data_IF_905230885950
#
_entry.id   IF_905230885950
#
_cell.length_a   1.000
_cell.length_b   1.000
_cell.length_c   1.000
_cell.angle_alpha   90.00
_cell.angle_beta   90.00
_cell.angle_gamma   90.00
#
_symmetry.space_group_name_H-M   'P 1'
#
loop_
_entity.id
_entity.type
_entity.pdbx_description
1 polymer ?
#
# COMPACT_ATOMS: atom_id res chain seq x y z
N UNK A 1 78.54 -19.29 0.59
CA UNK A 1 77.32 -19.13 -0.68
C UNK A 1 76.84 -17.61 -0.96
N UNK A 2 77.11 -16.67 -0.24
CA UNK A 2 76.57 -15.31 -0.38
C UNK A 2 78.09 -14.76 -1.19
N UNK A 3 79.08 -15.16 -0.66
CA UNK A 3 80.29 -14.87 -1.83
C UNK A 3 80.19 -15.89 -3.41
N UNK A 4 79.95 -16.82 -3.44
CA UNK A 4 79.64 -17.25 -4.26
C UNK A 4 78.22 -17.11 -5.26
N UNK A 5 77.81 -16.45 -5.14
CA UNK A 5 76.53 -15.85 -5.80
C UNK A 5 76.52 -14.55 -6.01
N UNK A 6 77.39 -13.78 -5.01
CA UNK A 6 78.11 -12.50 -5.40
C UNK A 6 79.51 -12.45 -6.76
N UNK A 7 80.19 -13.47 -6.84
CA UNK A 7 80.96 -13.75 -7.51
C UNK A 7 80.48 -14.17 -9.07
N UNK A 8 79.53 -15.41 -9.48
CA UNK A 8 78.85 -15.97 -10.69
C UNK A 8 77.83 -14.14 -11.09
N UNK A 9 77.22 -13.52 -9.97
CA UNK A 9 76.60 -12.42 -10.65
C UNK A 9 77.94 -11.27 -11.07
N UNK A 10 78.73 -10.92 -10.60
CA UNK A 10 80.16 -10.56 -11.88
C UNK A 10 80.86 -11.18 -12.78
N UNK A 11 80.52 -12.25 -12.76
CA UNK A 11 81.36 -13.09 -13.85
C UNK A 11 79.87 -13.05 -14.91
N UNK A 12 78.24 -13.27 -14.89
CA UNK A 12 77.62 -13.12 -15.95
C UNK A 12 76.87 -11.74 -16.08
N UNK A 13 77.81 -10.60 -16.13
CA UNK A 13 76.98 -9.35 -16.16
C UNK A 13 75.98 -8.79 -17.00
N UNK A 14 76.00 -9.54 -18.23
CA UNK A 14 74.68 -9.71 -18.94
C UNK A 14 73.99 -9.85 -18.88
N UNK A 15 73.61 -11.41 -18.30
CA UNK A 15 72.60 -12.12 -18.26
C UNK A 15 71.93 -11.21 -16.88
N UNK A 16 72.68 -11.18 -15.94
CA UNK A 16 72.35 -10.18 -14.61
C UNK A 16 71.56 -9.03 -14.48
N UNK A 17 71.83 -7.98 -15.53
CA UNK A 17 71.54 -6.75 -15.89
C UNK A 17 70.48 -6.80 -16.16
N UNK A 18 69.65 -8.31 -17.10
CA UNK A 18 68.83 -8.73 -18.45
C UNK A 18 67.43 -9.17 -17.18
N UNK A 19 68.03 -9.88 -16.04
CA UNK A 19 67.08 -10.32 -14.97
C UNK A 19 66.65 -9.12 -14.17
N UNK A 20 67.66 -8.17 -13.58
CA UNK A 20 67.11 -6.86 -13.12
C UNK A 20 65.62 -6.05 -13.62
N UNK A 21 66.86 -6.19 -14.99
CA UNK A 21 65.70 -5.26 -15.84
C UNK A 21 64.30 -5.78 -16.03
N UNK A 22 64.42 -7.81 -16.10
CA UNK A 22 63.01 -7.92 -16.06
C UNK A 22 62.08 -7.78 -15.00
N UNK A 23 62.92 -7.56 -13.86
CA UNK A 23 62.01 -7.92 -12.40
C UNK A 23 61.62 -5.98 -12.17
N UNK A 24 62.72 -5.19 -13.07
CA UNK A 24 61.83 -3.86 -12.77
C UNK A 24 61.01 -3.37 -13.59
N UNK A 25 61.02 -4.14 -14.79
CA UNK A 25 59.70 -4.16 -15.31
C UNK A 25 58.46 -4.53 -15.16
N UNK A 26 58.59 -5.69 -14.69
CA UNK A 26 57.44 -6.46 -14.08
C UNK A 26 56.81 -5.70 -12.57
N UNK A 27 57.86 -5.28 -11.41
CA UNK A 27 57.50 -4.70 -10.70
C UNK A 27 56.85 -2.74 -10.96
N UNK A 28 57.40 -2.52 -11.77
CA UNK A 28 57.05 -1.20 -12.67
C UNK A 28 55.33 -1.47 -13.28
N UNK A 29 55.20 -2.37 -14.04
CA UNK A 29 53.82 -2.63 -14.75
C UNK A 29 52.80 -2.91 -13.44
N UNK A 30 53.32 -3.87 -12.38
CA UNK A 30 52.63 -4.03 -11.21
C UNK A 30 51.75 -2.89 -10.48
N UNK A 31 53.33 -1.88 -9.92
CA UNK A 31 52.36 -1.24 -9.45
C UNK A 31 51.86 0.12 -9.74
N UNK A 32 51.99 0.01 -10.97
CA UNK A 32 51.58 1.07 -12.10
C UNK A 32 49.96 0.58 -12.36
N UNK A 33 49.83 -0.88 -12.46
CA UNK A 33 48.63 -1.68 -12.39
C UNK A 33 47.30 -1.28 -11.60
N UNK A 34 48.19 -1.63 -9.76
CA UNK A 34 47.55 -1.53 -9.01
C UNK A 34 47.18 0.16 -8.88
N UNK A 35 48.17 0.76 -8.80
CA UNK A 35 48.04 2.28 -8.40
C UNK A 35 47.10 2.38 -9.60
N UNK A 36 46.78 1.83 -10.59
CA UNK A 36 45.61 2.53 -11.66
C UNK A 36 44.11 2.08 -11.30
N UNK A 37 44.07 1.06 -10.51
CA UNK A 37 43.28 0.26 -9.58
C UNK A 37 42.75 1.13 -8.84
N UNK A 38 43.63 1.09 -7.79
CA UNK A 38 43.13 1.89 -6.71
C UNK A 38 42.86 3.30 -6.95
N UNK A 39 43.48 4.03 -8.26
CA UNK A 39 42.97 5.42 -8.41
C UNK A 39 41.57 5.79 -9.34
N UNK A 40 41.02 4.35 -9.94
CA UNK A 40 40.12 4.06 -10.74
C UNK A 40 38.70 3.99 -9.40
N UNK A 41 39.08 2.84 -8.68
CA UNK A 41 38.11 2.96 -7.39
C UNK A 41 38.20 4.12 -6.60
N UNK A 42 38.58 4.74 -6.10
CA UNK A 42 38.87 6.00 -5.28
C UNK A 42 38.03 6.97 -6.18
N UNK A 43 38.22 7.05 -7.24
CA UNK A 43 37.32 7.95 -8.58
C UNK A 43 36.33 7.88 -8.89
N UNK A 44 35.71 6.40 -8.92
CA UNK A 44 34.28 5.93 -8.90
C UNK A 44 33.46 6.13 -7.35
N UNK A 45 34.21 5.65 -5.79
CA UNK A 45 33.92 6.43 -5.19
C UNK A 45 33.09 7.67 -5.22
N UNK A 46 34.26 8.19 -5.50
CA UNK A 46 33.99 10.05 -4.93
C UNK A 46 32.98 10.14 -6.28
N UNK A 47 32.95 9.70 -7.63
CA UNK A 47 32.11 10.29 -8.61
C UNK A 47 30.72 9.51 -7.88
N UNK A 48 30.68 8.61 -7.30
CA UNK A 48 29.11 7.43 -6.77
C UNK A 48 28.61 8.71 -5.42
N UNK A 49 29.92 9.02 -4.56
CA UNK A 49 29.51 10.12 -3.18
C UNK A 49 29.05 11.38 -3.72
N UNK A 50 29.42 12.25 -5.11
CA UNK A 50 29.38 13.08 -5.68
C UNK A 50 27.76 13.07 -6.32
N UNK A 51 27.53 11.72 -6.56
CA UNK A 51 26.44 12.10 -7.40
C UNK A 51 25.15 11.32 -6.15
N UNK A 52 25.48 10.99 -5.31
CA UNK A 52 24.54 10.38 -4.28
C UNK A 52 23.54 11.48 -3.74
N UNK A 53 22.67 11.57 -4.42
CA UNK A 53 21.06 12.19 -3.71
C UNK A 53 20.31 10.94 -4.04
N UNK A 54 19.92 10.79 -2.48
CA UNK A 54 18.87 10.36 -1.99
C UNK A 54 17.69 11.27 -1.97
N UNK A 55 16.51 10.71 -1.86
CA UNK A 55 15.09 10.94 -1.58
C UNK A 55 15.32 11.75 0.24
N UNK A 56 15.98 10.70 0.97
CA UNK A 56 16.10 11.43 2.16
C UNK A 56 17.54 10.79 2.89
N UNK A 57 18.19 11.18 4.03
CA UNK A 57 19.33 11.10 4.25
C UNK A 57 19.45 9.88 5.26
N UNK A 58 18.24 10.15 6.55
CA UNK A 58 18.26 9.29 7.52
C UNK A 58 16.61 8.98 7.96
N UNK A 59 16.46 8.03 8.20
CA UNK A 59 14.91 7.44 9.27
C UNK A 59 14.95 7.46 10.11
N UNK A 60 14.18 7.84 11.02
CA UNK A 60 14.00 7.69 12.55
C UNK A 60 12.70 6.65 12.60
N UNK A 61 12.83 5.88 13.41
CA UNK A 61 11.56 4.99 13.85
C UNK A 61 11.74 4.46 15.42
N UNK A 62 10.49 4.38 16.54
CA UNK A 62 10.68 4.21 17.43
C UNK A 62 11.38 2.70 17.79
N UNK A 63 12.08 2.55 18.86
CA UNK A 63 13.11 1.76 18.88
C UNK A 63 12.41 0.50 18.68
N UNK A 64 11.50 -0.13 18.92
CA UNK A 64 10.87 -1.81 18.66
C UNK A 64 9.96 -1.96 17.54
N UNK A 65 10.53 -0.71 16.53
CA UNK A 65 9.82 -1.31 15.31
C UNK A 65 10.86 -1.79 14.01
N UNK A 66 12.18 -2.13 14.69
CA UNK A 66 13.66 -2.42 13.62
C UNK A 66 12.70 -4.51 13.50
N UNK A 67 12.88 -4.62 12.13
CA UNK A 67 12.77 -6.16 12.06
C UNK A 67 13.45 -6.63 12.32
N UNK A 68 13.43 -8.02 11.68
CA UNK A 68 14.39 -8.79 12.02
C UNK A 68 15.60 -9.17 10.90
N UNK A 69 15.22 -8.40 9.53
CA UNK A 69 15.74 -8.20 8.39
C UNK A 69 16.95 -7.39 8.54
N UNK A 70 16.76 -6.70 9.41
CA UNK A 70 17.90 -5.21 9.56
C UNK A 70 18.94 -5.53 10.17
N UNK A 71 18.87 -6.22 11.01
CA UNK A 71 20.32 -7.46 11.64
C UNK A 71 21.41 -7.52 10.55
N UNK A 72 21.06 -7.75 9.85
CA UNK A 72 21.18 -7.97 8.29
C UNK A 72 21.65 -6.96 7.14
N UNK A 73 21.37 -6.15 8.10
CA UNK A 73 21.71 -4.57 7.11
C UNK A 73 20.25 -4.48 5.94
N UNK A 74 19.61 -5.42 5.71
CA UNK A 74 18.43 -5.32 5.01
C UNK A 74 17.29 -4.90 5.14
N UNK A 75 16.35 -4.36 4.63
CA UNK A 75 14.80 -3.59 4.49
C UNK A 75 13.77 -4.40 4.06
N UNK A 76 13.04 -4.63 5.10
CA UNK A 76 11.80 -5.13 4.24
C UNK A 76 11.02 -4.27 3.03
N UNK A 77 9.90 -4.87 2.26
CA UNK A 77 8.57 -4.28 1.97
C UNK A 77 7.78 -3.68 2.88
N UNK A 78 7.23 -2.78 1.84
CA UNK A 78 6.50 -1.62 2.96
C UNK A 78 6.95 -1.39 4.52
N UNK A 79 8.30 -1.00 5.06
CA UNK A 79 8.68 -1.16 5.87
C UNK A 79 8.44 0.07 7.03
N UNK A 80 7.78 1.28 6.37
CA UNK A 80 7.56 2.34 6.83
C UNK A 80 5.71 2.16 6.74
N UNK A 81 4.92 2.02 5.55
CA UNK A 81 3.55 1.98 5.67
C UNK A 81 3.22 0.85 6.23
N UNK A 82 4.03 -0.46 6.77
CA UNK A 82 3.25 -1.30 7.66
C UNK A 82 3.88 -0.97 9.65
N UNK A 83 4.35 0.35 10.15
CA UNK A 83 3.84 0.87 11.19
C UNK A 83 3.12 1.84 11.53
N UNK A 84 2.43 0.96 12.80
CA UNK A 84 1.49 1.40 13.84
C UNK A 84 2.91 2.29 14.84
N UNK A 85 2.26 3.41 14.66
CA UNK A 85 3.13 4.15 15.82
C UNK A 85 4.31 4.82 15.20
N UNK A 86 5.22 5.47 15.65
CA UNK A 86 6.00 6.68 15.22
C UNK A 86 7.18 7.51 15.77
N UNK A 87 7.30 8.73 16.17
CA UNK A 87 8.04 9.14 17.20
C UNK A 87 7.12 10.60 17.50
N UNK A 88 7.15 11.25 18.70
CA UNK A 88 6.34 12.45 19.55
C UNK A 88 6.78 13.62 18.89
N UNK A 89 5.68 14.47 18.50
CA UNK A 89 6.10 15.70 17.80
C UNK A 89 6.72 16.74 18.49
N UNK A 90 7.06 16.29 19.77
CA UNK A 90 8.24 16.74 20.38
C UNK A 90 9.48 16.58 20.49
N UNK A 91 9.59 14.85 19.71
CA UNK A 91 11.04 14.58 19.81
C UNK A 91 10.84 14.90 18.67
N UNK A 92 9.99 15.22 17.40
CA UNK A 92 9.83 15.57 15.80
C UNK A 92 10.42 17.11 16.09
N UNK A 93 9.78 18.33 16.79
CA UNK A 93 9.93 19.34 16.82
C UNK A 93 11.82 19.41 17.25
N UNK A 94 12.21 18.62 18.13
CA UNK A 94 13.57 18.44 19.02
C UNK A 94 14.42 18.13 17.50
N UNK A 95 14.30 17.28 16.65
CA UNK A 95 14.52 16.90 15.53
C UNK A 95 14.78 18.17 14.53
N UNK A 96 13.51 18.75 14.38
CA UNK A 96 13.61 20.03 13.43
C UNK A 96 14.54 21.09 13.95
N UNK A 97 14.78 21.43 15.06
CA UNK A 97 15.27 22.08 16.13
C UNK A 97 16.82 21.91 15.42
N UNK A 98 17.40 20.94 15.47
CA UNK A 98 18.75 20.55 15.09
C UNK A 98 19.60 21.30 13.86
N UNK A 99 20.35 22.29 14.31
CA UNK A 99 21.16 22.86 13.61
C UNK A 99 22.05 22.42 12.28
N UNK A 100 22.04 20.73 12.17
CA UNK A 100 22.71 19.75 10.90
C UNK A 100 21.32 19.23 10.16
N UNK A 101 20.09 19.60 10.95
CA UNK A 101 19.02 18.70 10.04
C UNK A 101 17.97 20.24 9.27
N UNK A 102 18.43 19.97 8.21
CA UNK A 102 17.94 21.15 7.14
C UNK A 102 16.05 20.87 6.60
N UNK A 103 15.85 19.42 7.13
CA UNK A 103 14.46 18.86 6.36
C UNK A 103 14.18 17.69 6.99
N UNK A 104 13.11 17.80 7.86
CA UNK A 104 12.57 16.74 8.61
C UNK A 104 10.96 16.47 8.25
N UNK A 105 10.51 15.83 7.61
CA UNK A 105 9.56 15.33 6.73
C UNK A 105 8.45 14.14 6.86
N UNK A 106 7.75 14.70 8.39
CA UNK A 106 7.77 13.01 8.79
C UNK A 106 5.96 12.40 8.33
N UNK A 107 5.89 11.57 8.73
CA UNK A 107 4.87 10.66 7.78
C UNK A 107 4.00 9.89 9.09
N UNK A 108 3.00 10.06 9.76
CA UNK A 108 1.92 10.03 10.63
C UNK A 108 1.60 8.60 9.61
N UNK A 109 1.26 7.09 9.63
CA UNK A 109 0.15 6.67 8.93
C UNK A 109 -0.63 6.06 10.06
N UNK A 110 -2.61 6.73 9.04
CA UNK A 110 -2.71 6.50 10.71
C UNK A 110 -3.88 5.18 10.63
N UNK A 111 -4.59 4.67 9.53
CA UNK A 111 -5.30 3.72 9.16
C UNK A 111 -5.81 3.36 7.97
N UNK A 112 -6.59 2.52 7.35
CA UNK A 112 -7.29 2.64 6.31
C UNK A 112 -8.67 3.00 6.28
N UNK A 113 -9.32 3.63 5.04
CA UNK A 113 -10.47 3.96 4.89
C UNK A 113 -11.02 3.17 3.82
N UNK A 114 -12.32 2.84 4.16
CA UNK A 114 -12.79 2.62 2.94
C UNK A 114 -13.19 3.47 1.69
N UNK A 115 -13.16 3.98 0.73
CA UNK A 115 -13.03 5.02 -0.43
C UNK A 115 -13.84 4.21 -1.47
N UNK A 116 -14.99 4.27 -1.53
CA UNK A 116 -15.87 3.70 -3.08
C UNK A 116 -16.37 5.13 -3.79
N UNK A 117 -17.23 4.25 -4.65
CA UNK A 117 -17.82 5.15 -5.61
C UNK A 117 -18.50 4.59 -6.53
N UNK A 118 -19.75 4.94 -6.58
CA UNK A 118 -21.17 4.64 -7.66
C UNK A 118 -20.12 4.09 -8.94
N UNK A 119 -20.47 3.29 -9.87
CA UNK A 119 -20.06 2.94 -11.06
C UNK A 119 -20.79 2.62 -11.70
N UNK A 120 -22.37 2.51 -11.43
CA UNK A 120 -23.27 2.57 -12.42
C UNK A 120 -24.76 2.38 -11.47
N UNK A 121 -25.79 2.38 -12.32
CA UNK A 121 -26.90 1.97 -11.61
C UNK A 121 -27.66 0.92 -12.24
N UNK A 122 -28.10 0.19 -11.31
CA UNK A 122 -28.98 -1.35 -11.64
C UNK A 122 -30.59 -0.92 -11.73
N UNK A 123 -31.54 -0.90 -13.01
CA UNK A 123 -32.83 -0.78 -12.83
C UNK A 123 -33.49 -1.47 -12.98
N UNK A 124 -34.06 -2.85 -12.10
CA UNK A 124 -34.71 -3.80 -11.82
C UNK A 124 -36.45 -3.23 -11.38
N UNK A 125 -37.49 -3.76 -12.46
CA UNK A 125 -38.54 -3.08 -12.32
C UNK A 125 -39.42 -4.75 -11.77
N UNK A 126 -38.93 -5.52 -12.39
CA UNK A 126 -39.90 -6.87 -12.30
C UNK A 126 -39.72 -7.24 -10.85
N UNK A 127 -40.87 -7.46 -9.86
CA UNK A 127 -40.89 -8.21 -8.68
C UNK A 127 -40.20 -9.73 -8.99
N UNK A 128 -39.48 -9.90 -7.65
CA UNK A 128 -38.33 -11.01 -7.72
C UNK A 128 -37.40 -11.13 -6.56
N UNK A 129 -37.12 -12.51 -6.21
CA UNK A 129 -35.96 -12.37 -5.30
C UNK A 129 -34.44 -12.65 -6.75
N UNK A 130 -33.78 -11.63 -6.31
CA UNK A 130 -32.36 -11.37 -7.30
C UNK A 130 -31.19 -12.12 -6.37
N UNK A 131 -30.22 -12.71 -6.90
CA UNK A 131 -28.90 -12.64 -6.44
C UNK A 131 -27.77 -12.15 -7.46
N UNK A 132 -27.26 -11.07 -6.57
CA UNK A 132 -25.78 -10.59 -7.21
C UNK A 132 -24.95 -11.01 -6.69
N UNK A 133 -23.99 -11.92 -7.75
CA UNK A 133 -23.11 -12.25 -7.84
C UNK A 133 -21.57 -10.68 -7.80
N UNK A 134 -20.83 -10.43 -6.89
CA UNK A 134 -19.92 -9.89 -6.83
C UNK A 134 -18.33 -10.82 -6.65
N UNK A 135 -17.40 -10.68 -8.19
CA UNK A 135 -16.46 -11.44 -8.34
C UNK A 135 -15.09 -10.28 -8.67
N UNK A 136 -14.73 -10.39 -7.48
CA UNK A 136 -13.12 -9.52 -7.49
C UNK A 136 -12.30 -10.40 -8.32
N UNK A 137 -11.18 -10.31 -9.17
CA UNK A 137 -10.23 -10.62 -9.51
C UNK A 137 -8.88 -9.66 -9.49
N UNK A 138 -7.85 -10.06 -8.93
CA UNK A 138 -6.53 -9.14 -8.73
C UNK A 138 -5.21 -9.38 -9.11
N UNK A 139 -4.91 -9.02 -10.03
CA UNK A 139 -3.41 -9.69 -10.46
C UNK A 139 -2.40 -9.16 -9.73
N UNK A 140 -1.63 -10.01 -8.73
CA UNK A 140 -0.46 -9.47 -8.30
C UNK A 140 0.22 -10.06 -8.97
N UNK A 141 0.30 -10.56 -10.33
CA UNK A 141 1.80 -11.04 -10.97
C UNK A 141 2.36 -12.15 -10.41
N UNK A 142 2.33 -12.58 -9.40
CA UNK A 142 2.61 -13.76 -8.97
C UNK A 142 1.39 -15.13 -9.15
N UNK A 143 0.11 -14.13 -8.83
CA UNK A 143 -1.31 -15.45 -8.75
C UNK A 143 -2.02 -14.46 -9.35
N UNK A 144 -3.11 -14.60 -9.42
CA UNK A 144 -4.87 -13.71 -9.33
C UNK A 144 -5.34 -14.19 -8.25
N UNK A 145 -5.40 -13.17 -7.44
CA UNK A 145 -6.47 -13.44 -6.02
C UNK A 145 -7.56 -12.93 -6.45
N UNK A 146 -8.58 -13.75 -6.33
CA UNK A 146 -10.35 -13.92 -6.82
C UNK A 146 -10.96 -14.24 -5.51
N UNK A 147 -11.68 -12.78 -5.25
CA UNK A 147 -12.65 -12.81 -4.48
C UNK A 147 -14.24 -12.94 -4.49
N UNK A 148 -15.53 -13.51 -4.29
CA UNK A 148 -16.27 -14.00 -4.91
C UNK A 148 -17.47 -13.80 -3.65
N UNK A 149 -18.56 -13.40 -3.80
CA UNK A 149 -19.55 -13.08 -2.98
C UNK A 149 -20.91 -12.88 -3.72
N UNK A 150 -21.74 -13.74 -2.96
CA UNK A 150 -23.22 -13.35 -3.34
C UNK A 150 -24.00 -12.71 -2.30
N UNK A 151 -24.73 -11.64 -2.91
CA UNK A 151 -26.11 -10.97 -2.12
C UNK A 151 -26.99 -10.99 -2.64
N UNK A 152 -28.12 -11.22 -1.72
CA UNK A 152 -29.67 -11.68 -1.99
C UNK A 152 -30.85 -10.80 -1.71
N UNK A 153 -31.14 -9.98 -2.69
CA UNK A 153 -32.63 -8.73 -2.27
C UNK A 153 -33.47 -9.00 -3.19
N UNK A 154 -34.38 -8.69 -2.80
CA UNK A 154 -35.92 -8.53 -3.12
C UNK A 154 -35.94 -7.17 -4.26
N UNK A 155 -37.04 -7.22 -5.12
CA UNK A 155 -37.83 -6.17 -5.89
C UNK A 155 -39.16 -6.29 -5.71
N UNK A 156 -39.62 -5.47 -4.81
CA UNK A 156 -41.83 -5.47 -5.17
C UNK A 156 -41.17 -6.13 -3.18
N UNK A 157 -40.57 -6.38 -2.89
CA UNK A 157 -41.03 -6.99 -1.30
C UNK A 157 -39.99 -6.58 0.03
N UNK A 158 -39.50 -5.16 -0.10
CA UNK A 158 -38.61 -4.60 0.56
C UNK A 158 -38.97 -5.02 2.28
N UNK A 159 -40.18 -5.15 2.95
CA UNK A 159 -40.03 -5.52 4.27
C UNK A 159 -38.98 -6.77 4.38
N UNK A 160 -38.78 -7.89 3.57
CA UNK A 160 -37.96 -8.91 4.15
C UNK A 160 -37.19 -8.64 4.55
N UNK A 161 -36.15 -7.61 4.02
CA UNK A 161 -35.02 -7.06 3.89
C UNK A 161 -34.68 -6.48 5.73
N UNK A 162 -35.76 -6.27 6.44
CA UNK A 162 -35.80 -5.99 7.80
C UNK A 162 -35.28 -7.17 8.70
N UNK A 163 -36.11 -8.62 8.34
CA UNK A 163 -35.43 -9.63 9.29
C UNK A 163 -34.27 -10.32 8.62
N UNK A 164 -33.07 -10.25 8.66
CA UNK A 164 -31.95 -11.19 8.57
C UNK A 164 -32.99 -12.77 8.32
N UNK A 165 -33.18 -13.07 8.72
CA UNK A 165 -33.65 -14.92 9.19
C UNK A 165 -34.28 -14.77 6.95
N UNK A 166 -34.66 -14.29 6.30
CA UNK A 166 -35.01 -14.42 5.02
C UNK A 166 -33.90 -14.23 3.98
N UNK A 167 -32.69 -14.14 4.50
CA UNK A 167 -31.07 -14.15 3.85
C UNK A 167 -31.55 -13.09 3.08
N UNK A 168 -31.75 -12.00 2.63
CA UNK A 168 -32.08 -11.24 1.61
C UNK A 168 -32.09 -9.83 2.30
N UNK A 169 -31.10 -8.63 1.80
CA UNK A 169 -30.80 -7.74 2.36
C UNK A 169 -31.92 -6.33 0.90
N UNK A 170 -31.48 -5.39 1.65
CA UNK A 170 -32.30 -4.41 0.76
C UNK A 170 -31.57 -4.03 -0.97
N UNK A 171 -32.79 -3.94 -1.64
CA UNK A 171 -32.82 -3.60 -2.43
C UNK A 171 -31.57 -2.69 -3.01
N UNK A 172 -30.80 -3.36 -4.36
CA UNK A 172 -29.66 -2.19 -4.80
C UNK A 172 -30.19 -1.42 -5.56
N UNK A 173 -29.70 -0.31 -5.69
CA UNK A 173 -30.45 0.61 -6.51
C UNK A 173 -28.89 0.82 -7.30
N UNK A 174 -27.83 0.84 -7.10
CA UNK A 174 -26.52 1.05 -7.19
C UNK A 174 -25.40 0.05 -7.01
N UNK A 175 -24.84 0.25 -8.38
CA UNK A 175 -23.11 -0.66 -8.48
C UNK A 175 -22.26 0.20 -7.94
N UNK A 176 -21.47 0.02 -6.51
CA UNK A 176 -20.57 0.47 -5.91
C UNK A 176 -19.08 -0.22 -6.68
N UNK A 177 -17.82 0.43 -6.43
CA UNK A 177 -16.53 0.06 -6.51
C UNK A 177 -15.58 0.42 -5.39
N UNK A 178 -15.20 0.05 -4.67
CA UNK A 178 -14.15 0.36 -3.67
C UNK A 178 -13.53 -0.55 -3.20
N UNK A 179 -12.01 0.51 -2.56
CA UNK A 179 -11.07 -0.42 -1.96
C UNK A 179 -10.76 0.34 -0.34
N UNK A 180 -9.79 -0.74 0.29
CA UNK A 180 -9.23 0.26 1.30
C UNK A 180 -8.18 0.66 1.51
N UNK A 181 -8.12 2.07 1.63
CA UNK A 181 -6.90 2.98 1.49
C UNK A 181 -6.47 3.58 2.38
N UNK A 182 -5.05 3.56 2.49
CA UNK A 182 -3.94 4.13 3.71
C UNK A 182 -4.09 5.08 3.59
N UNK A 183 -4.51 6.11 4.70
CA UNK A 183 -4.46 7.58 5.02
C UNK A 183 -2.92 7.89 5.83
N UNK A 184 -2.40 8.51 5.63
CA UNK A 184 -1.18 8.91 6.50
C UNK A 184 -0.97 10.92 6.52
N UNK A 185 -1.03 11.09 7.61
CA UNK A 185 -0.42 12.78 8.02
C UNK A 185 1.16 12.69 7.51
N UNK A 186 1.34 13.97 6.99
CA UNK A 186 2.38 15.09 6.70
C UNK A 186 2.67 16.22 7.28
N UNK A 187 3.65 16.76 7.90
CA UNK A 187 4.44 18.38 7.55
C UNK A 187 3.88 18.75 6.23
N UNK A 188 3.04 19.64 5.35
CA UNK A 188 2.79 19.58 4.45
C UNK A 188 4.55 21.12 4.11
N UNK A 189 4.68 21.27 5.10
CA UNK A 189 6.18 22.38 4.54
C UNK A 189 7.38 21.70 4.18
N UNK A 190 7.25 20.94 4.65
CA UNK A 190 8.52 19.69 5.39
C UNK A 190 8.66 18.94 4.15
N UNK A 191 7.24 18.34 4.02
CA UNK A 191 7.26 17.37 2.53
C UNK A 191 7.56 18.20 1.03
N UNK A 192 7.02 19.38 1.18
CA UNK A 192 7.11 20.12 -0.04
C UNK A 192 8.67 20.20 -0.45
N UNK A 193 9.26 20.39 1.29
CA UNK A 193 10.83 20.91 0.79
C UNK A 193 11.53 19.63 0.46
N UNK A 194 10.46 18.65 1.20
CA UNK A 194 11.55 17.20 0.87
C UNK A 194 11.22 16.53 -0.96
N UNK A 195 9.95 16.45 -0.93
CA UNK A 195 9.88 15.97 -2.07
C UNK A 195 9.08 16.96 -3.00
N UNK A 196 9.29 17.94 -3.36
CA UNK A 196 8.03 18.97 -4.24
C UNK A 196 6.90 18.50 -4.11
N UNK A 197 5.85 17.85 -3.05
CA UNK A 197 5.03 17.41 -2.95
C UNK A 197 3.58 18.77 -3.74
N UNK A 198 4.31 20.08 -3.45
CA UNK A 198 3.14 21.17 -3.49
C UNK A 198 3.05 21.51 -5.21
N UNK A 199 4.39 21.32 -5.66
CA UNK A 199 4.51 21.24 -7.16
C UNK A 199 4.30 19.96 -7.47
N UNK A 200 3.75 18.93 -7.12
CA UNK A 200 3.46 17.70 -8.12
C UNK A 200 1.64 17.89 -7.94
N UNK A 201 0.88 18.73 -7.46
CA UNK A 201 -0.14 18.94 -7.46
C UNK A 201 -0.62 18.59 -8.91
N UNK A 202 -1.86 18.21 -9.33
CA UNK A 202 -2.53 18.15 -10.64
C UNK A 202 -3.22 19.32 -10.84
N UNK A 203 -3.30 20.20 -11.99
CA UNK A 203 -4.15 21.67 -12.27
C UNK A 203 -5.45 21.08 -12.26
N UNK A 204 -6.35 21.84 -11.42
CA UNK A 204 -7.61 21.79 -11.34
C UNK A 204 -8.32 22.75 -10.68
N UNK A 205 -9.98 22.91 -10.99
CA UNK A 205 -10.60 24.12 -9.75
C UNK A 205 -11.11 23.39 -8.39
N UNK A 206 -10.75 21.87 -8.61
CA UNK A 206 -11.12 20.89 -7.21
C UNK A 206 -9.55 20.67 -6.26
N UNK A 207 -8.34 21.45 -7.08
CA UNK A 207 -7.11 21.02 -7.17
C UNK A 207 -6.28 21.89 -6.30
N UNK A 208 -5.60 22.12 -5.09
CA UNK A 208 -4.62 22.96 -4.45
C UNK A 208 -4.24 21.69 -3.25
N UNK A 209 -3.21 22.33 -3.11
CA UNK A 209 -2.19 21.94 -1.67
C UNK A 209 -2.81 22.66 -0.48
N UNK A 210 -2.17 21.67 0.55
CA UNK A 210 -2.79 22.38 1.92
C UNK A 210 -2.19 24.00 1.86
N UNK A 211 -3.44 24.68 3.11
CA UNK A 211 -3.11 25.70 3.44
C UNK A 211 -3.30 26.25 4.92
N UNK A 212 -2.38 27.01 5.86
CA UNK A 212 -3.01 27.57 7.46
C UNK A 212 -4.42 27.15 7.52
N UNK A 213 -5.50 27.41 6.69
CA UNK A 213 -7.08 27.03 6.93
C UNK A 213 -7.26 25.57 6.99
N UNK A 214 -6.80 24.95 6.69
CA UNK A 214 -6.68 23.66 6.40
C UNK A 214 -6.56 22.97 7.86
N UNK A 215 -8.23 23.29 8.56
CA UNK A 215 -7.63 22.50 9.85
C UNK A 215 -8.98 21.36 10.33
N UNK A 216 -8.60 20.64 11.15
CA UNK A 216 -9.32 19.42 11.05
C UNK A 216 -10.60 20.24 12.35
N UNK A 217 -11.71 19.39 11.63
CA UNK A 217 -12.89 20.00 12.56
C UNK A 217 -13.80 18.81 13.21
N UNK A 218 -13.85 19.26 14.48
CA UNK A 218 -15.49 18.39 15.21
C UNK A 218 -16.87 18.46 14.95
N UNK A 219 -17.50 17.54 14.05
CA UNK A 219 -18.84 17.85 13.75
C UNK A 219 -19.39 16.55 14.78
N UNK A 220 -20.19 17.79 15.98
CA UNK A 220 -20.93 16.56 16.82
C UNK A 220 -22.09 16.26 16.39
N UNK A 221 -22.48 15.31 16.92
CA UNK A 221 -23.57 14.26 16.09
C UNK A 221 -24.45 13.79 17.65
N UNK A 222 -26.04 13.84 17.05
CA UNK A 222 -26.42 13.46 18.57
C UNK A 222 -26.07 11.83 19.27
N UNK A 223 -26.19 12.17 20.77
CA UNK A 223 -25.72 10.75 21.38
C UNK A 223 -24.33 10.93 21.48
N UNK A 224 -23.32 11.72 22.31
CA UNK A 224 -21.88 11.64 21.88
C UNK A 224 -21.15 11.28 21.03
N UNK A 225 -21.73 10.89 19.99
CA UNK A 225 -21.20 10.71 18.49
C UNK A 225 -20.32 12.15 17.92
N UNK A 226 -19.24 11.74 17.43
CA UNK A 226 -18.59 13.07 16.93
C UNK A 226 -17.90 12.45 15.49
N UNK A 227 -18.17 13.45 14.44
CA UNK A 227 -17.40 12.70 13.05
C UNK A 227 -16.36 13.97 12.58
N UNK A 228 -15.26 13.28 12.20
CA UNK A 228 -14.09 14.21 12.43
C UNK A 228 -13.67 14.60 10.59
N UNK A 229 -13.91 15.61 10.14
CA UNK A 229 -13.56 16.56 9.51
C UNK A 229 -12.18 16.38 9.16
N UNK A 230 -11.49 15.89 8.50
CA UNK A 230 -10.03 15.98 7.71
C UNK A 230 -9.71 16.24 6.32
N UNK A 231 -9.34 17.50 6.09
CA UNK A 231 -8.56 17.89 4.62
C UNK A 231 -7.18 16.86 4.15
N UNK A 232 -7.66 16.29 3.01
CA UNK A 232 -7.26 15.41 2.15
C UNK A 232 -6.49 15.60 0.79
N UNK A 233 -5.26 15.45 0.69
CA UNK A 233 -5.25 15.15 -0.97
C UNK A 233 -4.86 13.68 -1.65
N UNK A 234 -5.53 13.50 -2.69
CA UNK A 234 -5.37 11.94 -3.38
C UNK A 234 -4.72 11.86 -3.95
N UNK A 235 -3.82 10.81 -4.24
CA UNK A 235 -3.04 10.44 -5.53
C UNK A 235 -4.15 9.79 -6.75
N UNK A 236 -3.20 10.55 -8.11
CA UNK A 236 -4.10 10.72 -9.05
C UNK A 236 -4.42 8.56 -9.30
N UNK A 237 -3.33 8.08 -9.19
CA UNK A 237 -2.97 6.88 -9.56
C UNK A 237 -3.67 5.43 -8.50
N UNK A 238 -3.73 4.52 -9.17
CA UNK A 238 -4.16 3.07 -8.51
C UNK A 238 -2.95 2.58 -8.75
N UNK A 239 -2.26 1.64 -7.89
CA UNK A 239 -1.53 0.88 -7.92
C UNK A 239 -2.18 -0.34 -8.13
N UNK A 240 -2.94 -1.04 -7.90
CA UNK A 240 -3.83 -2.49 -8.02
C UNK A 240 -4.37 -2.62 -9.49
N UNK A 241 -4.17 -4.13 -9.92
CA UNK A 241 -4.58 -4.16 -11.62
C UNK A 241 -5.62 -5.04 -11.02
N UNK A 242 -7.07 -4.66 -10.94
CA UNK A 242 -7.72 -5.44 -10.50
C UNK A 242 -9.23 -5.07 -11.64
N UNK A 243 -10.14 -6.29 -11.55
CA UNK A 243 -11.78 -6.32 -12.26
C UNK A 243 -12.33 -6.47 -11.60
N UNK A 244 -13.66 -6.00 -11.32
CA UNK A 244 -15.09 -6.67 -10.58
C UNK A 244 -16.05 -7.16 -11.69
N UNK A 245 -16.60 -8.30 -11.39
CA UNK A 245 -17.51 -8.13 -12.51
C UNK A 245 -18.60 -8.27 -11.45
N UNK A 246 -19.33 -7.93 -11.83
CA UNK A 246 -21.21 -7.44 -11.42
C UNK A 246 -22.23 -8.52 -12.47
N UNK A 247 -22.84 -9.93 -11.41
CA UNK A 247 -23.60 -10.47 -11.98
C UNK A 247 -24.71 -10.36 -11.72
N UNK A 248 -26.10 -9.82 -11.90
CA UNK A 248 -27.29 -9.83 -11.21
C UNK A 248 -28.03 -10.89 -11.74
N UNK A 249 -28.88 -12.40 -11.04
CA UNK A 249 -29.49 -13.26 -11.20
C UNK A 249 -30.74 -12.63 -10.83
N UNK A 250 -32.11 -13.31 -11.50
CA UNK A 250 -33.45 -13.53 -11.33
C UNK A 250 -33.44 -14.96 -10.84
N UNK A 251 -33.96 -15.10 -9.79
CA UNK A 251 -34.05 -16.56 -9.45
C UNK A 251 -35.76 -17.29 -9.35
N UNK A 252 -35.40 -18.57 -9.92
CA UNK A 252 -36.22 -19.47 -10.44
C UNK A 252 -38.03 -19.48 -8.79
N UNK A 253 -37.97 -18.87 -8.75
CA UNK A 253 -38.96 -18.90 -7.37
C UNK A 253 -40.74 -17.99 -7.68
N UNK A 254 -41.92 -18.22 -7.19
CA UNK A 254 -42.81 -17.68 -7.38
C UNK A 254 -42.48 -16.10 -6.24
N UNK A 255 -42.83 -14.81 -7.10
CA UNK A 255 -42.48 -13.98 -6.14
C UNK A 255 -43.85 -12.93 -6.96
N UNK A 256 -44.62 -13.64 -7.35
CA UNK A 256 -45.69 -12.10 -7.22
C UNK A 256 -47.07 -12.12 -6.09
N UNK A 257 -47.24 -10.84 -6.36
CA UNK A 257 -47.84 -10.64 -4.79
C UNK A 257 -49.02 -11.67 -4.22
N UNK A 258 -49.60 -12.46 -5.07
CA UNK A 258 -50.24 -13.43 -3.73
C UNK A 258 -48.87 -14.52 -3.50
N UNK A 259 -48.21 -14.68 -3.85
CA UNK A 259 -47.42 -15.70 -3.33
C UNK A 259 -45.83 -15.21 -2.31
N UNK A 260 -45.65 -13.92 -2.34
CA UNK A 260 -44.49 -13.65 -1.82
C UNK A 260 -44.26 -14.32 -0.25
N UNK A 261 -45.17 -13.85 0.39
CA UNK A 261 -45.17 -13.89 2.00
C UNK A 261 -45.05 -15.48 1.87
N UNK A 262 -45.79 -16.82 1.52
CA UNK A 262 -45.73 -18.09 1.23
C UNK A 262 -43.92 -18.30 1.23
N UNK A 263 -43.29 -17.48 -0.34
CA UNK A 263 -42.36 -17.89 -0.84
C UNK A 263 -41.17 -17.33 0.44
N UNK A 264 -40.77 -16.32 0.90
CA UNK A 264 -40.18 -15.93 1.92
C UNK A 264 -40.24 -17.17 3.34
N UNK A 265 -41.48 -17.03 3.67
CA UNK A 265 -41.44 -18.12 4.31
C UNK A 265 -40.95 -19.62 4.17
N UNK A 266 -41.05 -20.21 3.16
CA UNK A 266 -40.29 -21.56 3.02
C UNK A 266 -38.69 -20.85 2.73
N UNK A 267 -38.05 -19.56 2.21
CA UNK A 267 -36.65 -19.63 2.49
C UNK A 267 -36.47 -19.50 4.07
N UNK A 268 -37.08 -18.47 4.48
CA UNK A 268 -36.55 -18.42 5.85
C UNK A 268 -36.27 -19.95 6.93
N UNK A 269 -37.69 -20.75 6.66
CA UNK A 269 -37.55 -22.27 7.57
C UNK A 269 -36.75 -22.98 6.95
N UNK A 270 -36.25 -22.58 5.39
CA UNK A 270 -34.96 -23.80 4.84
C UNK A 270 -33.32 -22.89 4.84
N UNK A 271 -33.53 -22.02 6.18
CA UNK A 271 -32.08 -21.29 6.37
C UNK A 271 -31.91 -20.39 5.78
N UNK A 272 -32.48 -19.48 5.33
CA UNK A 272 -32.24 -18.13 4.22
C UNK A 272 -31.39 -17.68 3.15
N UNK A 273 -30.34 -17.52 3.41
CA UNK A 273 -29.15 -17.40 2.41
C UNK A 273 -29.11 -18.93 1.83
N UNK A 274 -28.33 -19.52 2.85
CA UNK A 274 -28.18 -20.82 2.38
C UNK A 274 -29.14 -21.95 1.17
N UNK A 275 -30.27 -21.23 1.65
CA UNK A 275 -31.12 -21.88 0.75
C UNK A 275 -31.41 -21.09 -0.89
N UNK A 276 -30.76 -19.72 -0.56
CA UNK A 276 -31.19 -19.23 -1.93
C UNK A 276 -29.70 -19.26 -2.89
N UNK A 277 -28.84 -19.71 -2.15
CA UNK A 277 -27.53 -20.08 -2.82
C UNK A 277 -27.84 -21.48 -3.50
N UNK A 278 -28.61 -22.03 -3.18
CA UNK A 278 -28.81 -23.26 -3.95
C UNK A 278 -30.07 -23.22 -5.21
N UNK A 279 -30.77 -22.80 -5.26
CA UNK A 279 -31.31 -22.05 -6.36
C UNK A 279 -30.91 -21.68 -7.52
N UNK A 280 -31.46 -21.55 -8.73
CA UNK A 280 -31.43 -21.37 -10.09
C UNK A 280 -31.74 -20.23 -10.85
N UNK A 281 -30.93 -19.27 -11.31
CA UNK A 281 -31.50 -17.98 -11.62
C UNK A 281 -31.32 -18.02 -12.97
N UNK A 282 -32.21 -16.67 -13.86
CA UNK A 282 -31.66 -16.50 -15.22
C UNK A 282 -30.79 -14.98 -15.10
N UNK A 283 -29.95 -14.69 -15.47
CA UNK A 283 -29.08 -13.19 -15.60
C UNK A 283 -29.61 -12.51 -16.68
N UNK A 284 -29.96 -11.42 -15.43
CA UNK A 284 -30.93 -10.41 -16.02
C UNK A 284 -30.11 -9.24 -16.59
N UNK A 285 -28.86 -9.10 -15.46
CA UNK A 285 -28.01 -7.81 -15.89
C UNK A 285 -26.40 -8.42 -15.23
N UNK A 286 -25.37 -7.85 -16.35
CA UNK A 286 -23.82 -8.25 -15.82
C UNK A 286 -23.09 -7.03 -16.40
N UNK A 287 -21.75 -6.76 -15.58
CA UNK A 287 -21.01 -5.22 -15.94
C UNK A 287 -20.08 -5.80 -15.29
N UNK A 288 -18.93 -5.24 -15.96
CA UNK A 288 -17.40 -5.56 -15.18
C UNK A 288 -17.12 -4.08 -15.04
N UNK A 289 -16.29 -3.68 -14.04
CA UNK A 289 -15.60 -2.60 -13.59
C UNK A 289 -13.96 -2.88 -13.90
N UNK A 290 -13.04 -1.88 -13.81
CA UNK A 290 -11.16 -2.34 -13.29
C UNK A 290 -11.85 -1.09 -12.30
N UNK A 291 -10.68 -1.30 -11.80
CA UNK A 291 -10.13 -0.37 -10.15
C UNK A 291 -9.46 0.99 -10.69
N UNK A 292 -8.91 0.53 -12.44
CA UNK A 292 -8.59 2.34 -12.78
C UNK A 292 -9.65 2.84 -13.27
N UNK A 293 -10.92 2.53 -13.65
CA UNK A 293 -11.82 3.08 -14.26
C UNK A 293 -12.89 3.90 -12.81
N UNK A 294 -12.53 3.07 -11.83
CA UNK A 294 -13.37 3.43 -10.22
C UNK A 294 -12.65 4.46 -9.98
N UNK A 295 -11.04 4.31 -9.29
CA UNK A 295 -10.22 5.37 -9.19
C UNK A 295 -10.13 6.75 -10.11
N UNK A 296 -9.92 6.57 -11.39
CA UNK A 296 -10.57 8.08 -12.17
C UNK A 296 -11.92 8.83 -11.69
N UNK A 297 -13.16 7.97 -12.01
CA UNK A 297 -14.11 8.48 -11.52
C UNK A 297 -14.31 9.13 -9.92
N UNK A 298 -13.36 8.97 -8.66
CA UNK A 298 -12.81 9.87 -7.86
C UNK A 298 -12.12 10.84 -7.79
N UNK A 299 -11.26 10.68 -8.93
CA UNK A 299 -10.24 11.86 -9.26
C UNK A 299 -11.23 12.81 -9.77
N UNK A 300 -11.53 12.38 -10.75
CA UNK A 300 -12.47 13.20 -11.78
C UNK A 300 -13.56 13.75 -10.59
N UNK A 301 -14.22 13.54 -10.07
CA UNK A 301 -15.20 13.83 -8.98
C UNK A 301 -14.77 14.43 -8.29
N UNK A 302 -13.26 14.50 -7.53
CA UNK A 302 -12.28 15.67 -6.37
C UNK A 302 -12.22 16.69 -7.56
N UNK A 303 -11.70 16.85 -8.76
CA UNK A 303 -11.80 17.76 -9.52
C UNK A 303 -12.46 19.15 -9.38
N UNK A 304 -13.74 18.11 -10.04
CA UNK A 304 -15.00 18.83 -10.10
C UNK A 304 -16.23 18.57 -9.24
N UNK A 305 -15.81 19.43 -8.13
CA UNK A 305 -16.39 19.60 -6.70
C UNK A 305 -18.11 19.42 -7.55
N UNK A 306 -19.08 18.70 -7.65
CA UNK A 306 -21.05 19.03 -7.35
C UNK A 306 -21.27 18.12 -6.24
N UNK A 307 -22.38 19.00 -6.15
CA UNK A 307 -22.85 18.60 -5.00
C UNK A 307 -23.53 17.41 -5.33
N UNK A 308 -23.64 16.35 -6.45
CA UNK A 308 -24.21 15.05 -6.87
C UNK A 308 -22.67 14.08 -6.63
N UNK A 309 -21.86 14.82 -6.12
CA UNK A 309 -20.61 13.29 -6.31
C UNK A 309 -20.67 12.40 -5.41
N UNK A 310 -21.53 12.63 -4.10
CA UNK A 310 -21.58 11.48 -2.99
C UNK A 310 -20.22 11.29 -2.33
N UNK A 311 -19.00 12.23 -2.47
CA UNK A 311 -17.81 12.28 -1.59
C UNK A 311 -17.95 13.17 -1.02
N UNK A 312 -17.66 12.81 0.20
CA UNK A 312 -17.50 12.77 1.61
C UNK A 312 -18.28 12.74 2.71
N UNK A 313 -18.86 11.89 2.28
CA UNK A 313 -19.40 11.00 3.19
C UNK A 313 -18.89 10.30 4.66
N UNK A 314 -19.28 10.24 5.75
CA UNK A 314 -18.33 9.31 7.03
C UNK A 314 -18.43 7.94 6.59
N UNK A 315 -16.77 7.85 6.45
CA UNK A 315 -15.96 6.58 6.39
C UNK A 315 -14.97 6.11 7.97
N UNK A 316 -15.35 4.84 8.14
CA UNK A 316 -15.10 4.28 9.86
C UNK A 316 -13.24 3.77 9.09
N UNK A 317 -12.81 4.84 9.79
CA UNK A 317 -11.45 4.08 9.83
C UNK A 317 -11.08 3.05 10.82
N UNK A 318 -11.59 1.39 10.27
CA UNK A 318 -11.84 0.43 11.32
C UNK A 318 -10.73 -0.07 11.86
N UNK A 319 -9.06 -0.34 10.19
CA UNK A 319 -8.27 -1.10 10.26
C UNK A 319 -6.40 0.05 10.47
N UNK A 320 -6.12 -0.77 11.59
CA UNK A 320 -4.82 -0.26 11.59
C UNK A 320 -3.22 -0.79 10.23
N UNK A 321 -2.40 -0.25 10.15
CA UNK A 321 -1.42 -0.71 9.16
C UNK A 321 -0.48 -1.64 10.69
N UNK A 322 -0.22 -3.06 9.74
CA UNK A 322 0.82 -4.01 10.57
C UNK A 322 2.37 -4.54 10.17
N UNK A 323 3.63 -4.40 10.82
CA UNK A 323 4.23 -5.18 10.39
C UNK A 323 4.07 -6.89 9.61
N UNK A 324 5.22 -7.20 8.43
CA UNK A 324 5.19 -8.66 8.49
C UNK A 324 5.98 -9.47 9.27
N UNK A 325 5.77 -10.32 9.47
CA UNK A 325 6.48 -11.64 10.63
C UNK A 325 7.38 -12.06 9.60
N UNK A 326 8.92 -11.87 9.24
CA UNK A 326 9.26 -12.77 8.62
C UNK A 326 10.28 -13.99 9.30
N UNK A 327 10.53 -14.75 9.17
CA UNK A 327 11.44 -15.99 9.55
C UNK A 327 12.53 -16.30 8.87
N UNK A 328 13.81 -16.38 9.71
CA UNK A 328 15.02 -16.61 8.19
C UNK A 328 14.99 -18.16 8.35
N UNK A 329 15.02 -18.45 6.42
CA UNK A 329 14.99 -19.70 5.92
C UNK A 329 16.67 -19.62 5.06
N UNK A 330 16.82 -21.15 4.83
CA UNK A 330 17.86 -21.26 3.77
C UNK A 330 17.22 -21.66 2.39
N UNK A 331 18.04 -20.52 1.76
CA UNK A 331 17.43 -20.71 0.10
C UNK A 331 18.26 -21.79 -0.50
N UNK A 332 17.41 -22.31 -1.18
CA UNK A 332 17.86 -23.56 -2.43
C UNK A 332 19.11 -22.86 -2.87
N UNK A 333 19.25 -21.91 -3.47
CA UNK A 333 20.26 -21.09 -4.20
C UNK A 333 20.96 -20.18 -3.39
N UNK A 334 21.65 -20.54 -2.80
CA UNK A 334 22.28 -19.53 -1.61
C UNK A 334 23.51 -18.67 -2.61
N UNK A 335 24.25 -19.00 -3.66
CA UNK A 335 24.94 -18.00 -4.59
C UNK A 335 24.25 -16.88 -5.33
N UNK A 336 23.45 -17.17 -5.26
CA UNK A 336 21.94 -16.10 -5.53
C UNK A 336 21.94 -14.80 -4.48
N UNK A 337 21.33 -15.51 -3.64
CA UNK A 337 20.42 -15.26 -2.64
C UNK A 337 20.70 -15.94 -1.33
N UNK A 338 21.78 -14.84 -0.71
CA UNK A 338 22.41 -15.25 0.09
C UNK A 338 21.54 -15.34 1.64
N UNK A 339 20.64 -14.18 1.49
CA UNK A 339 19.69 -14.07 2.30
C UNK A 339 18.27 -14.39 1.68
N UNK A 340 17.38 -15.13 2.89
CA UNK A 340 16.12 -15.60 2.49
C UNK A 340 15.48 -15.83 4.15
N UNK A 341 14.03 -15.09 3.84
CA UNK A 341 13.43 -15.11 4.61
C UNK A 341 11.68 -16.15 4.37
N UNK A 342 11.12 -16.55 4.79
CA UNK A 342 9.72 -16.89 4.79
C UNK A 342 8.68 -16.39 5.18
N UNK A 343 7.48 -16.28 4.80
CA UNK A 343 6.40 -15.65 5.83
C UNK A 343 5.21 -16.53 5.60
N UNK A 344 4.37 -16.91 6.55
CA UNK A 344 3.61 -17.80 6.68
C UNK A 344 1.96 -17.01 6.84
N UNK A 345 1.19 -16.95 5.37
CA UNK A 345 0.12 -16.38 5.71
C UNK A 345 -1.10 -17.18 6.85
N UNK A 346 -1.83 -16.34 7.19
CA UNK A 346 -2.87 -17.07 8.10
C UNK A 346 -4.55 -17.00 7.30
N UNK A 347 -5.03 -17.71 7.45
CA UNK A 347 -6.76 -17.35 6.85
C UNK A 347 -7.35 -16.46 7.85
N UNK A 348 -8.16 -15.97 7.53
CA UNK A 348 -9.02 -14.86 7.96
C UNK A 348 -10.45 -15.61 8.62
N UNK A 349 -10.71 -15.34 9.54
CA UNK A 349 -12.34 -15.89 10.50
C UNK A 349 -12.99 -15.74 9.29
N UNK A 350 -14.29 -16.54 8.84
CA UNK A 350 -15.75 -16.14 8.03
C UNK A 350 -16.48 -14.97 8.34
N UNK A 351 -16.39 -14.35 9.64
CA UNK A 351 -17.01 -13.18 10.30
C UNK A 351 -16.00 -11.71 10.00
N UNK A 352 -14.91 -12.29 9.18
CA UNK A 352 -14.26 -10.85 9.25
C UNK A 352 -14.44 -10.16 8.15
N UNK A 353 -14.36 -8.06 8.70
CA UNK A 353 -14.88 -7.54 7.74
C UNK A 353 -14.18 -7.37 6.79
N UNK A 354 -13.05 -7.68 6.47
CA UNK A 354 -12.24 -7.34 5.39
C UNK A 354 -13.23 -8.47 4.18
N UNK A 355 -12.87 -7.98 3.28
CA UNK A 355 -13.48 -9.11 2.11
C UNK A 355 -11.76 -9.87 1.21
N UNK A 356 -11.43 -10.33 2.14
CA UNK A 356 -10.16 -11.03 1.58
C UNK A 356 -10.24 -12.35 2.81
N UNK A 357 -9.77 -13.33 2.03
CA UNK A 357 -9.83 -14.71 2.71
C UNK A 357 -8.52 -14.93 3.70
N UNK A 358 -6.92 -14.34 3.22
CA UNK A 358 -5.25 -14.05 3.64
C UNK A 358 -5.12 -13.44 4.15
N UNK A 359 -4.33 -13.47 5.14
CA UNK A 359 -3.57 -12.28 5.25
C UNK A 359 -1.94 -12.35 5.55
N UNK A 360 -1.56 -11.60 5.45
CA UNK A 360 0.35 -11.99 5.70
C UNK A 360 1.02 -11.08 6.52
N UNK A 361 0.10 -10.39 7.73
CA UNK A 361 0.22 -9.45 8.90
C UNK A 361 -0.81 -9.20 9.52
N UNK A 362 -0.73 -9.29 11.09
CA UNK A 362 -1.88 -9.12 11.93
C UNK A 362 -2.51 -8.37 11.54
N UNK A 363 -4.06 -8.56 11.72
CA UNK A 363 -5.20 -8.14 11.68
C UNK A 363 -5.42 -7.40 12.58
N UNK A 364 -5.17 -5.74 12.54
CA UNK A 364 -5.44 -4.94 14.10
C UNK A 364 -6.15 -3.85 13.25
N UNK A 365 -7.13 -3.48 14.51
CA UNK A 365 -8.52 -2.75 14.37
C UNK A 365 -8.32 -1.53 15.72
N UNK A 366 -9.06 -0.44 15.67
CA UNK A 366 -9.20 0.75 16.31
C UNK A 366 -9.53 0.66 17.77
N UNK A 367 -10.58 -1.00 17.51
CA UNK A 367 -11.72 -1.67 18.78
C UNK A 367 -12.13 -2.34 18.48
N UNK A 368 -12.87 -3.44 19.05
CA UNK A 368 -13.48 -4.83 18.88
C UNK A 368 -14.43 -4.61 18.35
N UNK A 369 -15.63 -3.50 18.50
CA UNK A 369 -16.30 -2.78 17.67
C UNK A 369 -16.59 -1.59 17.04
N UNK A 370 -17.63 -1.08 16.36
CA UNK A 370 -17.44 0.54 15.67
C UNK A 370 -17.81 1.41 16.41
N UNK A 371 -18.31 1.08 17.58
CA UNK A 371 -18.44 2.53 18.78
C UNK A 371 -16.46 3.00 18.88
N UNK A 372 -15.87 2.06 18.59
CA UNK A 372 -14.21 2.62 19.19
C UNK A 372 -13.52 3.34 18.03
N UNK A 373 -14.17 3.26 16.36
CA UNK A 373 -13.36 3.08 15.38
C UNK A 373 -13.25 4.89 15.05
N UNK A 374 -12.10 5.31 14.71
CA UNK A 374 -12.31 6.85 14.24
C UNK A 374 -13.59 7.10 12.81
N UNK A 375 -14.70 8.43 13.37
CA UNK A 375 -15.52 8.16 12.15
C UNK A 375 -15.00 9.82 11.19
N UNK A 376 -14.32 9.64 10.06
CA UNK A 376 -14.31 10.50 9.50
C UNK A 376 -15.15 11.33 8.24
N UNK A 377 -14.53 12.54 8.45
CA UNK A 377 -15.11 12.96 7.01
C UNK A 377 -14.29 13.35 6.04
N UNK A 378 -13.97 12.98 4.95
CA UNK A 378 -12.13 13.31 4.02
C UNK A 378 -13.24 14.41 3.23
N UNK A 379 -12.60 15.85 3.21
CA UNK A 379 -12.79 17.14 2.51
C UNK A 379 -11.66 16.72 1.43
N UNK A 380 -11.90 16.23 0.58
CA UNK A 380 -11.26 16.37 -0.12
C UNK A 380 -10.57 18.10 -1.08
N UNK A 381 -9.51 18.07 -0.57
CA UNK A 381 -9.00 19.57 -1.30
C UNK A 381 -8.20 19.69 -2.50
N UNK A 382 -7.64 18.50 -2.95
CA UNK A 382 -6.86 17.99 -4.11
C UNK A 382 -6.04 17.21 -4.65
N UNK A 383 -5.53 16.96 -5.68
CA UNK A 383 -4.92 15.47 -6.64
C UNK A 383 -3.93 15.82 -6.99
N UNK A 384 -2.87 15.04 -6.62
CA UNK A 384 -1.51 14.92 -6.70
C UNK A 384 -1.04 14.05 -7.54
N UNK A 385 0.46 14.07 -8.00
CA UNK A 385 0.75 12.94 -8.76
C UNK A 385 2.20 12.81 -8.46
N UNK A 386 2.49 11.53 -7.98
CA UNK A 386 3.47 10.81 -7.49
C UNK A 386 4.96 10.75 -8.56
N UNK A 387 4.08 10.53 -9.64
CA UNK A 387 5.31 10.92 -11.00
C UNK A 387 6.17 12.33 -10.89
N UNK A 388 5.43 13.05 -10.06
CA UNK A 388 5.97 15.05 -10.50
C UNK A 388 6.71 15.21 -9.61
N UNK A 389 6.91 14.28 -8.30
CA UNK A 389 7.83 14.41 -6.99
C UNK A 389 9.39 14.62 -7.52
N UNK A 390 9.80 15.66 -7.33
CA UNK A 390 11.05 15.76 -6.72
C UNK A 390 12.07 14.64 -6.22
N UNK A 391 11.86 13.47 -6.41
CA UNK A 391 13.01 12.57 -5.78
C UNK A 391 13.81 11.67 -7.00
N UNK A 392 15.11 11.21 -6.73
CA UNK A 392 15.73 10.99 -6.79
C UNK A 392 15.48 9.76 -7.58
N UNK A 393 15.61 9.58 -9.31
CA UNK A 393 15.21 8.15 -10.14
C UNK A 393 16.36 7.64 -10.27
N UNK A 394 17.37 8.11 -9.87
CA UNK A 394 18.67 7.65 -10.22
C UNK A 394 18.68 5.63 -9.59
N UNK A 395 18.71 4.35 -10.21
CA UNK A 395 18.30 3.26 -9.97
C UNK A 395 19.65 3.26 -9.42
N UNK A 396 20.67 3.65 -8.92
CA UNK A 396 21.97 3.22 -8.46
C UNK A 396 21.52 4.00 -6.85
N UNK A 397 20.89 5.15 -6.54
CA UNK A 397 21.05 6.24 -5.81
C UNK A 397 18.96 5.73 -5.24
N UNK A 398 18.22 5.60 -5.62
CA UNK A 398 16.88 4.94 -5.65
C UNK A 398 16.78 4.47 -4.31
N UNK A 399 16.36 5.55 -3.50
CA UNK A 399 15.56 4.92 -1.87
C UNK A 399 14.10 4.54 -2.12
N UNK A 400 13.98 3.49 -1.36
CA UNK A 400 12.17 3.05 -1.58
C UNK A 400 11.84 4.52 -0.36
N UNK A 401 10.89 5.03 -1.27
CA UNK A 401 9.45 6.21 -1.01
C UNK A 401 8.41 5.91 -0.54
N UNK A 402 7.90 4.89 0.18
CA UNK A 402 7.22 3.85 0.21
C UNK A 402 5.75 4.84 0.80
N UNK A 403 5.74 5.84 0.67
CA UNK A 403 4.15 7.20 1.06
C UNK A 403 3.87 7.37 -0.38
N UNK A 404 4.59 6.98 -1.28
CA UNK A 404 4.42 7.39 -2.84
C UNK A 404 4.32 6.14 -3.87
N UNK A 405 5.28 5.18 -3.97
CA UNK A 405 5.06 4.48 -4.79
C UNK A 405 5.09 2.96 -3.78
N UNK A 406 4.87 2.04 -4.31
CA UNK A 406 4.31 0.74 -3.62
C UNK A 406 5.68 -0.18 -3.72
N UNK A 407 6.02 -0.69 -2.65
CA UNK A 407 7.33 -1.27 -2.63
C UNK A 407 7.77 -2.45 -3.86
N UNK A 408 8.98 -3.06 -4.72
CA UNK A 408 9.29 -3.53 -5.60
C UNK A 408 9.60 -5.07 -5.11
N UNK A 409 8.88 -6.22 -5.62
CA UNK A 409 9.09 -7.72 -5.80
C UNK A 409 9.43 -8.29 -6.91
N UNK A 410 9.79 -9.02 -6.96
CA UNK A 410 9.99 -9.80 -8.29
C UNK A 410 9.84 -11.38 -8.28
N UNK A 411 9.22 -12.17 -8.58
CA UNK A 411 8.87 -13.50 -8.74
C UNK A 411 9.59 -14.22 -9.39
N UNK A 412 10.67 -14.62 -8.87
CA UNK A 412 11.71 -16.03 -9.53
C UNK A 412 11.76 -17.28 -9.52
N UNK A 413 10.93 -17.90 -8.39
CA UNK A 413 10.69 -19.17 -8.28
C UNK A 413 9.34 -19.47 -8.24
N UNK A 414 8.83 -20.71 -8.53
CA UNK A 414 7.35 -21.22 -8.82
C UNK A 414 7.16 -22.16 -7.20
N UNK A 415 6.19 -22.45 -7.21
CA UNK A 415 5.88 -23.31 -6.11
C UNK A 415 6.34 -25.24 -6.05
N UNK A 416 6.91 -25.28 -7.43
CA UNK A 416 7.71 -26.37 -7.60
C UNK A 416 9.11 -26.24 -7.20
N UNK A 417 9.83 -25.15 -7.02
CA UNK A 417 10.94 -24.51 -7.28
C UNK A 417 11.76 -24.61 -8.50
N UNK A 418 11.38 -24.18 -9.59
CA UNK A 418 11.56 -24.07 -10.70
C UNK A 418 11.72 -22.54 -11.04
N UNK A 419 13.46 -22.05 -11.41
CA UNK A 419 12.85 -21.19 -11.67
C UNK A 419 12.34 -20.12 -13.19
N UNK A 420 11.90 -18.94 -12.60
CA UNK A 420 11.20 -18.04 -13.44
C UNK A 420 11.75 -16.99 -14.21
N UNK A 421 11.93 -17.37 -15.48
CA UNK A 421 12.54 -16.24 -16.48
C UNK A 421 11.74 -15.86 -17.64
N UNK A 422 11.62 -14.99 -18.18
CA UNK A 422 11.97 -13.60 -16.84
C UNK A 422 11.27 -13.64 -15.88
N UNK A 423 11.85 -12.94 -14.75
CA UNK A 423 11.12 -12.52 -13.43
C UNK A 423 9.71 -11.86 -13.89
N UNK A 424 8.87 -12.66 -13.12
CA UNK A 424 7.77 -11.71 -12.95
C UNK A 424 7.64 -10.42 -12.03
N UNK A 425 7.21 -9.17 -12.14
CA UNK A 425 7.29 -8.09 -11.24
C UNK A 425 5.77 -8.43 -10.67
N UNK A 426 5.80 -8.44 -9.44
CA UNK A 426 4.35 -8.39 -8.54
C UNK A 426 4.20 -7.20 -8.20
N UNK A 427 2.87 -7.11 -7.57
CA UNK A 427 2.05 -5.86 -7.87
C UNK A 427 1.35 -5.74 -6.25
N UNK A 428 0.88 -4.73 -5.86
CA UNK A 428 -0.19 -5.01 -4.84
C UNK A 428 -1.34 -5.90 -5.00
N UNK A 429 -2.08 -5.66 -4.03
CA UNK A 429 -3.38 -6.43 -4.13
C UNK A 429 -4.70 -5.43 -3.14
N UNK A 430 -5.26 -5.65 -3.62
CA UNK A 430 -6.66 -5.06 -2.94
C UNK A 430 -7.18 -5.53 -1.66
N UNK A 431 -5.72 -5.50 -0.79
CA UNK A 431 -5.81 -6.45 0.68
C UNK A 431 -4.87 -5.34 1.81
N UNK A 432 -5.46 -4.20 2.32
CA UNK A 432 -4.51 -4.11 3.46
C UNK A 432 -3.49 -5.15 4.11
N UNK A 433 -3.60 -6.21 4.03
CA UNK A 433 -2.58 -7.10 5.36
C UNK A 433 -2.44 -8.10 3.64
N UNK A 434 -1.98 -7.67 2.62
CA UNK A 434 -1.45 -8.74 2.11
C UNK A 434 -0.11 -8.41 1.95
N UNK A 435 0.66 -9.15 1.37
CA UNK A 435 2.34 -9.09 1.27
C UNK A 435 2.88 -8.00 0.95
N UNK A 436 2.62 -7.82 -0.24
CA UNK A 436 2.46 -6.40 -0.84
C UNK A 436 1.52 -5.02 -0.58
N UNK A 437 1.47 -4.24 -0.09
CA UNK A 437 0.29 -3.03 0.24
C UNK A 437 0.48 -1.69 -0.65
N UNK A 438 -0.62 -0.82 -0.64
CA UNK A 438 -0.39 0.20 -1.65
C UNK A 438 0.25 1.09 -1.02
N UNK A 439 0.74 2.00 -1.36
CA UNK A 439 1.48 3.33 -0.69
C UNK A 439 0.08 4.16 -0.35
N UNK A 440 0.16 4.70 0.76
CA UNK A 440 -1.23 5.98 0.62
C UNK A 440 -1.32 6.38 -0.59
N UNK A 441 -3.03 6.42 -0.20
CA UNK A 441 -3.34 6.83 -1.21
C UNK A 441 -4.07 8.44 -1.14
N UNK A 442 -4.15 8.58 0.11
CA UNK A 442 -4.49 9.72 1.08
C UNK A 442 -3.39 10.43 1.70
N UNK A 443 -3.32 11.71 1.32
CA UNK A 443 -2.57 12.15 2.92
C UNK A 443 -3.13 13.50 3.39
N UNK A 444 -3.43 13.88 4.81
CA UNK A 444 -3.19 14.87 5.60
C UNK A 444 -2.69 15.85 6.24
N UNK A 445 -2.94 16.35 7.10
CA UNK A 445 -1.51 17.15 7.99
C UNK A 445 -1.59 16.31 9.31
N UNK A 446 -0.32 16.17 9.74
CA UNK A 446 0.02 16.11 10.93
C UNK A 446 -1.01 16.20 11.93
N UNK A 447 -1.28 17.38 12.04
CA UNK A 447 -2.35 17.61 13.17
C UNK A 447 -3.80 17.40 13.21
N UNK A 448 -3.95 17.38 12.17
CA UNK A 448 -5.46 16.05 12.02
C UNK A 448 -4.91 15.01 12.32
N UNK A 449 -3.77 14.00 11.82
CA UNK A 449 -3.45 12.65 12.13
C UNK A 449 -3.33 12.82 13.23
N UNK A 450 -2.73 13.29 14.62
CA UNK A 450 -2.66 13.16 15.76
C UNK A 450 -4.07 13.52 16.92
N UNK A 451 -5.05 14.44 15.65
CA UNK A 451 -6.42 14.68 16.49
C UNK A 451 -7.45 13.54 16.24
N UNK A 452 -7.27 12.89 15.30
CA UNK A 452 -8.03 11.36 14.88
C UNK A 452 -7.60 10.67 15.44
N UNK A 453 -5.77 10.36 16.14
CA UNK A 453 -5.57 9.09 16.86
C UNK A 453 -5.67 9.46 18.44
N UNK A 454 -6.33 10.37 18.62
CA UNK A 454 -6.69 10.61 20.24
C UNK A 454 -5.01 10.99 21.06
N UNK A 455 -3.87 11.32 20.13
CA UNK A 455 -2.78 11.21 20.98
C UNK A 455 -2.82 12.15 21.17
N UNK A 456 -2.27 12.27 22.44
CA UNK A 456 -2.17 13.54 23.59
C UNK A 456 -0.98 14.39 22.78
N UNK A 457 -0.35 15.55 23.04
CA UNK A 457 0.91 16.23 22.40
C UNK A 457 2.11 16.01 23.15
N UNK A 458 2.30 14.82 24.29
CA UNK A 458 3.50 14.30 24.80
C UNK A 458 4.14 12.45 24.30
N UNK A 459 3.04 11.68 23.41
CA UNK A 459 2.68 10.95 22.85
C UNK A 459 3.03 10.45 21.50
N UNK A 460 2.79 11.87 20.42
CA UNK A 460 2.30 11.49 19.42
C UNK A 460 3.40 10.58 18.53
N UNK A 461 3.10 10.11 17.24
CA UNK A 461 4.06 9.29 16.62
C UNK A 461 3.55 9.91 15.04
N UNK A 462 5.06 9.60 14.60
CA UNK A 462 5.28 10.32 13.09
C UNK A 462 7.37 9.22 13.04
N UNK A 463 6.86 8.94 11.52
CA UNK A 463 8.18 8.18 11.20
C UNK A 463 8.84 9.40 10.90
N UNK A 464 10.05 10.27 10.78
CA UNK A 464 10.69 10.85 10.39
C UNK A 464 11.91 10.04 9.14
#
# INVERSE_FOLDING_TARGET
MIRFIWNTWWRNKQRFILLIMGVLLLSVGLSYLVGMTQTNNGTIVNELQKRWKSSYHMVVRPPDSRSVTEDMNLLEPNYLSGLDGGITLEQYETIKGMDDVKIAAPISVMGYVFNDVQMGEVNITEPGIYRLNQKETVQTGAKAEVNDGNYYFTVGGGQYSMDRGYGVGESIGELSYGTQVLVAGIDPEQEAKLVGLDNAMVDGKGSRYFSENDEVMDIPLEGNLNDISVPVILSNREFVDGEINYTVEKLDMPFDPDHQDATMEKVKKNGGEKYLEEQTGSVVEERSFTTEEAHKKIVNSVMNPSFESGLGGMSWMAFKPSPVEYKPVTSPFRERWAFSYEVEPYNLPEDSLLAVDQAYRPVESFGEDSSSWPRLRLDYIGIFDAQKLTISKDPLTELPVETYFPSKASWVVDEKGDPINPPVTMKPANNPYGFLTKPPLMLTTLDAAAHVLGINPSQRYVST
#
